data_IF_410326445462
#
_entry.id   IF_410326445462
#
_cell.length_a   1.000
_cell.length_b   1.000
_cell.length_c   1.000
_cell.angle_alpha   90.00
_cell.angle_beta   90.00
_cell.angle_gamma   90.00
#
_symmetry.space_group_name_H-M   'P 1'
#
loop_
_entity.id
_entity.type
_entity.pdbx_description
1 polymer ?
#
# COMPACT_ATOMS: atom_id res chain seq x y z
N UNK A 1 -13.26 3.88 -9.01
CA UNK A 1 -12.34 4.42 -7.62
C UNK A 1 -12.59 6.17 -8.28
N UNK A 2 -12.82 7.26 -7.31
CA UNK A 2 -12.81 8.16 -7.08
C UNK A 2 -11.48 9.41 -7.61
N UNK A 3 -11.29 9.87 -8.20
CA UNK A 3 -9.99 10.79 -8.58
C UNK A 3 -9.02 11.35 -7.12
N UNK A 4 -10.08 11.44 -6.57
CA UNK A 4 -9.85 12.36 -5.44
C UNK A 4 -10.00 11.37 -3.68
N UNK A 5 -8.97 11.25 -3.26
CA UNK A 5 -9.42 10.04 -1.81
C UNK A 5 -9.20 11.10 -0.71
N UNK A 6 -9.91 10.81 0.15
CA UNK A 6 -9.57 11.62 2.04
C UNK A 6 -9.37 10.10 2.65
N UNK A 7 -7.93 10.08 3.06
CA UNK A 7 -7.12 9.34 3.84
C UNK A 7 -6.70 9.58 5.32
N UNK A 8 -7.18 9.12 6.29
CA UNK A 8 -6.39 9.75 7.47
C UNK A 8 -6.68 11.26 7.65
N UNK A 9 -8.07 11.38 6.83
CA UNK A 9 -8.17 12.96 7.28
C UNK A 9 -7.94 14.17 5.90
N UNK A 10 -7.15 13.39 5.53
CA UNK A 10 -6.06 14.12 4.25
C UNK A 10 -6.09 13.85 2.82
N UNK A 11 -6.30 14.83 2.20
CA UNK A 11 -6.47 14.82 0.86
C UNK A 11 -5.34 14.38 -0.29
N UNK A 12 -5.75 13.46 -0.88
CA UNK A 12 -4.89 12.88 -2.06
C UNK A 12 -5.84 12.89 -3.23
N UNK A 13 -4.72 13.78 -4.11
CA UNK A 13 -5.54 14.36 -5.09
C UNK A 13 -4.85 13.58 -6.16
N UNK A 14 -5.54 13.09 -7.52
CA UNK A 14 -5.09 12.52 -8.24
C UNK A 14 -3.98 13.60 -9.53
N UNK A 15 -2.77 12.72 -9.88
CA UNK A 15 -1.96 13.28 -10.34
C UNK A 15 -2.44 12.95 -11.88
N UNK A 16 -2.53 11.14 -12.04
CA UNK A 16 -2.60 10.99 -13.18
C UNK A 16 -3.69 9.63 -12.62
N UNK A 17 -4.20 8.83 -13.97
CA UNK A 17 -4.99 7.80 -13.76
C UNK A 17 -4.75 6.82 -15.24
N UNK A 18 -4.47 6.04 -15.61
CA UNK A 18 -4.69 5.10 -16.68
C UNK A 18 -4.78 3.66 -16.32
N UNK A 19 -4.36 2.37 -17.55
CA UNK A 19 -4.78 1.33 -17.31
C UNK A 19 -4.02 0.29 -16.65
N UNK A 20 -2.75 1.12 -16.08
CA UNK A 20 -1.66 0.53 -15.37
C UNK A 20 -2.04 0.74 -14.21
N UNK A 21 -2.51 2.00 -13.66
CA UNK A 21 -2.24 2.13 -12.26
C UNK A 21 -2.85 3.64 -12.14
N UNK A 22 -2.59 4.78 -10.78
CA UNK A 22 -2.82 5.53 -10.70
C UNK A 22 -1.92 5.98 -9.80
N UNK A 23 -1.83 7.86 -9.25
CA UNK A 23 -0.80 8.14 -8.49
C UNK A 23 -1.88 9.48 -8.15
N UNK A 24 -2.02 9.43 -6.62
CA UNK A 24 -2.15 10.69 -6.04
C UNK A 24 -1.14 11.09 -5.35
N UNK A 25 -1.77 12.52 -5.00
CA UNK A 25 -0.31 13.56 -3.91
C UNK A 25 -1.21 14.63 -2.99
N UNK A 26 -0.63 14.09 -1.78
CA UNK A 26 -1.11 14.73 -0.61
C UNK A 26 -0.21 15.76 -0.73
N UNK A 27 -0.01 17.36 -0.55
CA UNK A 27 0.96 17.95 0.06
C UNK A 27 0.54 19.22 1.00
N UNK A 28 -0.09 18.25 2.27
CA UNK A 28 -0.32 19.65 3.68
C UNK A 28 1.29 19.59 4.15
N UNK A 29 2.50 19.24 3.86
CA UNK A 29 3.57 19.29 5.03
C UNK A 29 4.26 20.21 3.78
N UNK A 30 3.77 20.92 2.64
CA UNK A 30 4.59 21.81 1.37
C UNK A 30 4.43 20.54 0.51
N UNK A 31 4.24 21.50 -0.72
CA UNK A 31 5.12 21.13 -2.32
C UNK A 31 6.21 20.21 -2.38
N UNK A 32 7.13 20.31 -1.60
CA UNK A 32 8.50 19.52 -1.83
C UNK A 32 8.58 18.74 -1.01
N UNK A 33 7.30 18.43 -0.23
CA UNK A 33 7.47 17.27 0.55
C UNK A 33 6.03 16.44 0.69
N UNK A 34 5.30 16.11 -0.64
CA UNK A 34 4.47 15.10 -0.72
C UNK A 34 4.34 14.03 -0.11
N UNK A 35 3.37 13.28 0.34
CA UNK A 35 2.96 12.45 0.20
C UNK A 35 2.24 11.64 -0.43
N UNK A 36 2.41 10.49 -1.34
CA UNK A 36 2.13 10.09 -2.68
C UNK A 36 1.66 8.44 -2.65
N UNK A 37 0.65 8.20 -3.17
CA UNK A 37 -0.16 6.90 -3.16
C UNK A 37 -0.56 6.29 -4.65
N UNK A 38 0.44 5.33 -4.36
CA UNK A 38 0.54 5.07 -6.13
C UNK A 38 -0.41 3.46 -5.82
N UNK A 39 -1.51 3.30 -6.91
CA UNK A 39 -1.95 2.11 -7.13
C UNK A 39 -1.81 1.50 -8.18
N UNK A 40 -1.36 0.07 -8.14
CA UNK A 40 -1.34 -0.46 -9.89
C UNK A 40 -1.46 -1.69 -9.71
N UNK A 41 -2.10 -2.50 -11.12
CA UNK A 41 -2.05 -3.98 -11.31
C UNK A 41 -1.44 -4.19 -12.69
N UNK A 42 -1.09 -5.40 -12.60
CA UNK A 42 0.11 -5.74 -13.30
C UNK A 42 -0.30 -7.60 -13.51
N UNK A 43 -0.08 -8.01 -14.52
CA UNK A 43 -0.75 -9.83 -14.69
C UNK A 43 0.62 -10.21 -14.29
N UNK A 44 0.59 -11.75 -13.80
CA UNK A 44 1.50 -12.42 -13.49
C UNK A 44 1.40 -14.05 -13.87
N UNK A 45 2.27 -14.79 -14.27
CA UNK A 45 1.82 -16.30 -14.40
C UNK A 45 2.82 -17.00 -13.46
N UNK A 46 2.40 -17.94 -12.59
CA UNK A 46 2.63 -18.68 -11.48
C UNK A 46 4.00 -20.03 -12.28
N UNK A 47 5.01 -19.84 -11.82
CA UNK A 47 5.98 -20.83 -12.31
C UNK A 47 5.64 -22.34 -12.21
N UNK A 48 5.34 -22.58 -10.99
CA UNK A 48 5.28 -23.91 -10.33
C UNK A 48 3.76 -23.93 -10.60
N UNK A 49 2.71 -23.32 -10.85
CA UNK A 49 1.24 -24.23 -11.03
C UNK A 49 0.51 -23.44 -12.27
N UNK A 50 1.14 -22.72 -13.27
CA UNK A 50 1.32 -22.53 -14.69
C UNK A 50 0.07 -21.40 -14.72
N UNK A 51 -0.55 -21.39 -13.27
CA UNK A 51 -1.77 -19.88 -13.42
C UNK A 51 -1.28 -19.01 -13.35
N UNK A 52 -2.22 -18.16 -14.29
CA UNK A 52 -2.49 -16.69 -14.70
C UNK A 52 -2.79 -16.03 -13.17
N UNK A 53 -2.36 -14.69 -12.85
CA UNK A 53 -3.15 -14.41 -12.08
C UNK A 53 -2.93 -12.61 -11.89
N UNK A 54 -3.40 -11.67 -11.13
CA UNK A 54 -3.16 -10.25 -10.90
C UNK A 54 -2.37 -10.25 -9.64
N UNK A 55 -1.47 -8.68 -9.70
CA UNK A 55 -0.98 -8.23 -9.14
C UNK A 55 -1.63 -7.32 -8.57
N UNK A 56 -1.73 -6.51 -7.46
CA UNK A 56 -2.73 -5.55 -6.71
C UNK A 56 -1.69 -4.59 -6.06
N UNK A 57 -0.92 -3.60 -6.22
CA UNK A 57 0.01 -2.93 -5.35
C UNK A 57 -0.85 -1.44 -4.95
N UNK A 58 -0.54 -1.32 -3.63
CA UNK A 58 -1.27 -0.12 -3.28
C UNK A 58 0.44 0.37 -2.15
N UNK A 59 0.87 1.44 -2.69
CA UNK A 59 2.51 2.06 -2.08
C UNK A 59 1.85 3.58 -1.23
N UNK A 60 2.52 3.82 -0.26
CA UNK A 60 3.02 5.09 -0.33
C UNK A 60 4.08 5.48 0.20
N UNK A 61 4.61 6.62 -0.65
CA UNK A 61 5.27 7.41 -0.34
C UNK A 61 5.67 8.73 0.71
N UNK A 62 6.14 8.87 1.83
CA UNK A 62 6.31 10.19 2.38
C UNK A 62 7.45 10.70 2.40
N UNK A 63 7.87 11.71 1.69
CA UNK A 63 9.14 12.36 1.10
C UNK A 63 9.82 13.05 2.63
N UNK A 64 10.28 13.14 3.13
CA UNK A 64 11.36 13.38 4.61
C UNK A 64 12.56 13.99 3.98
N UNK A 65 12.47 15.51 4.61
CA UNK A 65 13.41 15.98 4.53
C UNK A 65 15.06 15.91 6.08
N UNK A 66 16.00 15.20 5.31
CA UNK A 66 16.77 14.96 6.13
C UNK A 66 17.74 16.40 6.76
N UNK A 67 18.47 16.31 7.47
CA UNK A 67 19.15 17.44 8.05
C UNK A 67 20.42 18.38 6.82
N UNK A 68 20.74 17.37 6.34
CA UNK A 68 21.18 17.12 5.28
C UNK A 68 20.81 17.98 4.09
N UNK A 69 19.93 18.26 4.25
CA UNK A 69 19.05 19.04 2.98
C UNK A 69 18.56 18.17 1.83
N UNK A 70 19.00 16.70 1.81
CA UNK A 70 18.46 15.40 0.84
C UNK A 70 16.94 15.30 1.48
N UNK A 71 16.08 14.80 0.45
CA UNK A 71 15.05 14.70 0.47
C UNK A 71 14.86 13.18 0.13
N UNK A 72 14.47 12.14 1.09
CA UNK A 72 14.41 10.90 1.24
C UNK A 72 12.77 10.15 1.71
N UNK A 73 12.36 9.18 0.71
CA UNK A 73 11.01 8.78 0.57
C UNK A 73 11.47 7.67 2.23
N UNK A 74 10.05 7.31 2.65
CA UNK A 74 9.98 6.09 3.63
C UNK A 74 8.55 5.98 2.76
N UNK A 75 8.58 4.62 2.67
CA UNK A 75 7.74 3.58 1.74
C UNK A 75 7.35 2.46 2.42
N UNK A 76 5.48 2.52 2.48
CA UNK A 76 5.04 1.32 2.89
C UNK A 76 4.25 0.93 1.38
N UNK A 77 4.38 -0.34 1.63
CA UNK A 77 2.88 -0.93 0.66
C UNK A 77 2.79 -1.90 0.84
N UNK A 78 1.10 -2.39 -0.38
CA UNK A 78 0.68 -3.99 0.28
C UNK A 78 0.45 -4.25 -1.10
N UNK A 79 0.77 -5.58 -1.37
CA UNK A 79 0.77 -6.39 -2.58
C UNK A 79 -0.29 -7.80 -2.27
N UNK A 80 -1.08 -7.54 -3.05
CA UNK A 80 -1.86 -8.48 -2.87
C UNK A 80 -2.25 -9.26 -4.46
N UNK A 81 -2.05 -10.75 -4.55
CA UNK A 81 -1.47 -11.57 -5.88
C UNK A 81 -2.99 -12.27 -5.69
N UNK A 82 -3.34 -12.82 -6.75
CA UNK A 82 -4.71 -13.39 -6.85
C UNK A 82 -4.45 -14.40 -8.31
N UNK A 83 -4.76 -15.18 -8.02
CA UNK A 83 -5.21 -16.35 -9.44
C UNK A 83 -6.66 -15.63 -9.83
N UNK A 84 -6.44 -15.30 -11.59
CA UNK A 84 -7.35 -15.74 -12.19
C UNK A 84 -8.07 -16.92 -12.40
N UNK A 85 -8.89 -17.58 -11.31
CA UNK A 85 -9.81 -18.71 -11.20
C UNK A 85 -11.02 -18.41 -10.79
N UNK A 86 -11.95 -19.36 -11.39
CA UNK A 86 -13.35 -19.01 -10.73
C UNK A 86 -13.65 -19.86 -9.12
N UNK A 87 -12.98 -20.29 -8.82
CA UNK A 87 -12.59 -21.29 -7.15
C UNK A 87 -11.95 -19.93 -6.36
N UNK A 88 -11.20 -18.96 -7.16
CA UNK A 88 -10.63 -18.02 -5.60
C UNK A 88 -11.83 -16.82 -5.70
N UNK A 89 -12.34 -16.71 -4.48
CA UNK A 89 -13.33 -15.67 -4.75
C UNK A 89 -13.18 -14.70 -4.09
N UNK A 90 -13.83 -13.61 -4.10
CA UNK A 90 -13.55 -12.12 -3.79
C UNK A 90 -13.40 -12.24 -1.77
N UNK A 91 -14.50 -13.88 -1.54
CA UNK A 91 -14.81 -13.45 -0.01
C UNK A 91 -12.84 -14.10 0.58
N UNK A 92 -12.13 -14.89 -0.05
CA UNK A 92 -10.67 -15.13 0.41
C UNK A 92 -9.80 -13.86 0.02
N UNK A 93 -9.74 -13.37 -1.16
CA UNK A 93 -9.08 -12.40 -1.36
C UNK A 93 -9.11 -11.03 -0.33
N UNK A 94 -10.55 -11.02 0.54
CA UNK A 94 -10.89 -9.66 1.65
C UNK A 94 -10.76 -10.71 3.08
N UNK A 95 -10.68 -11.69 2.59
CA UNK A 95 -10.28 -12.45 4.20
C UNK A 95 -8.82 -12.58 4.54
N UNK A 96 -7.79 -12.57 2.91
CA UNK A 96 -6.12 -12.43 3.71
C UNK A 96 -5.90 -11.05 3.86
N UNK A 97 -6.74 -10.15 2.93
CA UNK A 97 -6.26 -8.49 3.17
C UNK A 97 -6.79 -8.39 5.04
N UNK A 98 -7.85 -8.58 5.28
CA UNK A 98 -8.66 -8.33 6.28
C UNK A 98 -7.60 -8.93 7.54
N UNK A 99 -6.87 -9.76 8.00
CA UNK A 99 -5.46 -10.79 8.72
C UNK A 99 -4.49 -9.86 8.56
N UNK A 100 -4.44 -9.15 7.39
CA UNK A 100 -2.89 -8.67 7.31
C UNK A 100 -3.46 -7.34 8.30
N UNK A 101 -4.99 -6.24 7.87
CA UNK A 101 -5.05 -5.36 8.38
C UNK A 101 -4.65 -5.55 9.83
N UNK A 102 -5.83 -6.35 10.34
CA UNK A 102 -5.44 -7.00 11.69
C UNK A 102 -4.82 -7.27 12.23
N UNK A 103 -3.22 -7.85 12.14
CA UNK A 103 -1.99 -7.69 12.36
C UNK A 103 -1.16 -6.44 12.48
N UNK A 104 -1.88 -5.89 11.43
CA UNK A 104 -1.03 -3.84 11.87
C UNK A 104 -1.46 -3.09 12.82
N UNK A 105 -3.22 -3.85 13.56
CA UNK A 105 -4.02 -2.93 14.25
C UNK A 105 -3.91 -3.74 16.03
N UNK A 106 -3.58 -4.88 15.54
CA UNK A 106 -3.32 -5.58 16.78
C UNK A 106 -2.59 -5.31 17.89
N UNK A 107 -2.40 -5.13 19.36
CA UNK A 107 -1.43 -5.42 20.20
C UNK A 107 -0.61 -6.36 20.67
N UNK A 108 0.11 -6.66 21.46
CA UNK A 108 0.94 -7.64 21.57
C UNK A 108 1.15 -6.94 22.86
N UNK A 109 0.71 -7.85 24.50
CA UNK A 109 1.26 -7.85 25.46
C UNK A 109 1.35 -6.18 25.87
N UNK A 110 -0.16 -5.39 25.09
CA UNK A 110 -0.24 -3.98 25.60
C UNK A 110 0.85 -2.83 24.53
N UNK A 111 1.38 -3.85 23.85
CA UNK A 111 2.10 -3.46 22.74
C UNK A 111 1.64 -2.97 21.70
N UNK A 112 1.74 -2.23 20.68
CA UNK A 112 1.31 -2.14 19.22
C UNK A 112 2.30 -3.05 18.55
N UNK A 113 1.71 -4.10 17.80
CA UNK A 113 2.67 -4.76 16.81
C UNK A 113 2.79 -4.05 15.98
N UNK A 114 2.22 -2.98 14.98
CA UNK A 114 3.06 -2.11 13.83
C UNK A 114 4.34 -1.65 14.55
N UNK A 115 4.18 -1.54 15.99
CA UNK A 115 5.95 -0.62 16.29
C UNK A 115 6.85 -2.11 16.61
N UNK A 116 6.39 -2.70 17.34
CA UNK A 116 7.47 -3.74 17.38
C UNK A 116 7.83 -4.23 15.96
N UNK A 117 7.25 -4.35 15.09
CA UNK A 117 7.58 -5.11 13.59
C UNK A 117 8.31 -4.37 13.14
N UNK A 118 7.65 -3.04 12.72
CA UNK A 118 8.51 -2.33 11.97
C UNK A 118 9.49 -0.85 12.17
N UNK A 119 9.38 -0.52 13.52
CA UNK A 119 10.26 -0.12 14.42
C UNK A 119 11.07 -0.64 14.91
N UNK A 120 10.55 -1.66 15.86
CA UNK A 120 11.72 -2.44 17.05
C UNK A 120 12.48 -3.52 15.63
N UNK A 121 12.35 -3.94 14.52
CA UNK A 121 12.49 -5.13 14.03
C UNK A 121 12.44 -6.88 14.48
N UNK A 122 11.01 -6.85 15.95
CA UNK A 122 10.98 -7.68 16.30
C UNK A 122 10.26 -9.17 15.23
N UNK A 123 10.43 -10.71 15.41
CA UNK A 123 9.69 -11.31 14.99
C UNK A 123 8.83 -12.45 15.44
#
# INVERSE_FOLDING_TARGET
MNANLTIDTLSFNQVYSDQAGSLRREVSRGVNLPTELKIAHTEYTDSSTKLKGTRSLARFDRKVELSTGVIAPVSAYVVVTRPTDADVTSTDILAVVQHLISLLQEDDTGLDLMDEIFVNGEQ
#
